data_IF_681163051703
#
_entry.id   IF_681163051703
#
_cell.length_a   1.000
_cell.length_b   1.000
_cell.length_c   1.000
_cell.angle_alpha   90.00
_cell.angle_beta   90.00
_cell.angle_gamma   90.00
#
_symmetry.space_group_name_H-M   'P 1'
#
loop_
_entity.id
_entity.type
_entity.pdbx_description
1 polymer ?
#
# COMPACT_ATOMS: atom_id res chain seq x y z
N UNK A 1 -23.44 22.16 -7.15
CA UNK A 1 -21.87 20.73 -7.01
C UNK A 1 -22.23 19.43 -7.84
N UNK A 2 -21.00 19.36 -8.06
CA UNK A 2 -21.15 18.63 -9.72
C UNK A 2 -20.32 17.08 -8.73
N UNK A 3 -20.60 16.07 -8.76
CA UNK A 3 -20.25 15.20 -8.94
C UNK A 3 -19.85 14.28 -10.09
N UNK A 4 -18.92 13.42 -9.68
CA UNK A 4 -18.21 12.25 -10.90
C UNK A 4 -18.27 11.20 -9.93
N UNK A 5 -18.95 10.23 -10.77
CA UNK A 5 -19.24 8.91 -9.90
C UNK A 5 -17.94 8.10 -10.93
N UNK A 6 -17.23 7.41 -10.21
CA UNK A 6 -16.78 6.10 -10.88
C UNK A 6 -17.12 4.75 -10.44
N UNK A 7 -17.69 3.81 -11.42
CA UNK A 7 -17.80 2.63 -11.33
C UNK A 7 -16.98 1.60 -12.05
N UNK A 8 -16.62 0.44 -10.89
CA UNK A 8 -15.26 -0.23 -11.63
C UNK A 8 -15.46 -1.77 -10.96
N UNK A 9 -14.96 -2.69 -11.81
CA UNK A 9 -15.06 -4.38 -10.90
C UNK A 9 -13.58 -4.54 -10.43
N UNK A 10 -13.68 -4.68 -9.23
CA UNK A 10 -12.92 -5.45 -8.56
C UNK A 10 -13.20 -7.38 -7.81
N UNK A 11 -12.09 -7.75 -8.63
CA UNK A 11 -12.45 -8.92 -7.91
C UNK A 11 -14.36 -10.03 -7.74
N UNK A 12 -14.79 -9.28 -9.32
CA UNK A 12 -15.75 -9.79 -9.31
C UNK A 12 -17.16 -9.26 -8.39
N UNK A 13 -16.79 -8.18 -7.60
CA UNK A 13 -17.59 -7.39 -6.99
C UNK A 13 -17.70 -6.05 -7.89
N UNK A 14 -19.07 -5.18 -8.01
CA UNK A 14 -19.05 -3.57 -7.84
C UNK A 14 -18.44 -2.95 -7.16
N UNK A 15 -17.89 -2.05 -7.52
CA UNK A 15 -17.25 -0.93 -6.14
C UNK A 15 -17.94 0.03 -7.27
N UNK A 16 -18.17 1.43 -6.12
CA UNK A 16 -18.80 2.56 -7.12
C UNK A 16 -17.99 3.77 -6.05
N UNK A 17 -17.57 5.22 -6.73
CA UNK A 17 -16.84 6.10 -5.64
C UNK A 17 -17.28 7.41 -6.27
N UNK A 18 -18.21 8.14 -5.57
CA UNK A 18 -18.44 9.48 -5.64
C UNK A 18 -17.88 10.09 -5.34
N UNK A 19 -17.25 11.40 -6.04
CA UNK A 19 -15.71 12.41 -5.85
C UNK A 19 -16.84 13.53 -6.57
N UNK A 20 -17.12 14.53 -5.10
CA UNK A 20 -17.32 15.82 -5.38
C UNK A 20 -15.98 16.79 -5.84
N UNK A 21 -16.21 17.75 -7.24
CA UNK A 21 -15.88 18.71 -7.71
C UNK A 21 -16.09 19.78 -8.23
N UNK A 22 -15.40 21.04 -8.34
CA UNK A 22 -15.55 22.26 -8.32
C UNK A 22 -14.86 22.51 -9.94
N UNK A 23 -15.61 23.12 -10.92
CA UNK A 23 -15.08 23.32 -12.06
C UNK A 23 -14.62 21.95 -12.92
N UNK A 24 -14.15 22.18 -13.82
CA UNK A 24 -14.17 21.05 -15.40
C UNK A 24 -13.13 19.84 -14.81
N UNK A 25 -12.19 20.11 -13.43
CA UNK A 25 -11.37 18.42 -13.75
C UNK A 25 -11.93 17.94 -12.20
N UNK A 26 -11.39 16.60 -12.16
CA UNK A 26 -11.84 15.70 -11.30
C UNK A 26 -10.81 14.75 -11.01
N UNK A 27 -10.47 14.75 -9.26
CA UNK A 27 -9.48 13.81 -9.13
C UNK A 27 -9.85 12.59 -9.25
N UNK A 28 -9.01 11.46 -9.96
CA UNK A 28 -9.33 10.38 -10.32
C UNK A 28 -8.80 9.47 -9.05
N UNK A 29 -9.38 8.25 -8.45
CA UNK A 29 -9.41 7.68 -7.38
C UNK A 29 -8.30 6.52 -7.64
N UNK A 30 -7.32 6.02 -6.80
CA UNK A 30 -6.51 4.84 -7.01
C UNK A 30 -7.42 3.81 -7.21
N UNK A 31 -6.84 3.29 -8.20
CA UNK A 31 -7.64 2.15 -8.97
C UNK A 31 -6.90 0.91 -9.15
N UNK A 32 -7.04 -0.59 -8.96
CA UNK A 32 -6.50 -1.79 -8.78
C UNK A 32 -7.47 -3.13 -8.74
N UNK A 33 -7.00 -4.22 -9.61
CA UNK A 33 -7.66 -5.41 -10.19
C UNK A 33 -8.56 -4.65 -10.74
N UNK A 34 -8.53 -3.84 -11.91
CA UNK A 34 -9.78 -3.45 -12.64
C UNK A 34 -9.28 -3.42 -14.02
N UNK A 35 -10.18 -4.34 -15.34
CA UNK A 35 -9.85 -4.18 -16.36
C UNK A 35 -10.82 -2.69 -17.30
N UNK A 36 -11.84 -2.05 -16.63
CA UNK A 36 -12.58 -1.48 -17.57
C UNK A 36 -13.54 -0.54 -15.88
N UNK A 37 -13.27 1.05 -16.34
CA UNK A 37 -13.86 1.91 -15.75
C UNK A 37 -15.30 2.56 -16.48
N UNK A 38 -16.31 2.88 -15.73
CA UNK A 38 -17.13 3.17 -16.24
C UNK A 38 -17.41 4.94 -15.38
N UNK A 39 -17.37 5.81 -15.92
CA UNK A 39 -17.17 7.15 -15.65
C UNK A 39 -18.53 7.93 -15.92
N UNK A 40 -18.97 8.54 -15.31
CA UNK A 40 -20.24 9.45 -14.99
C UNK A 40 -20.66 10.39 -14.72
N UNK A 41 -20.88 11.58 -14.84
CA UNK A 41 -21.22 12.60 -14.26
C UNK A 41 -22.75 13.37 -13.55
N UNK A 42 -23.03 13.50 -12.43
CA UNK A 42 -24.23 14.35 -12.00
C UNK A 42 -23.94 15.39 -11.61
N UNK A 43 -24.89 16.29 -11.87
CA UNK A 43 -25.02 18.07 -11.55
C UNK A 43 -26.48 18.28 -11.04
N UNK A 44 -26.85 17.98 -10.38
CA UNK A 44 -28.39 18.53 -10.13
C UNK A 44 -29.31 17.40 -10.88
N UNK A 45 -30.31 17.86 -11.29
CA UNK A 45 -30.68 16.93 -12.00
C UNK A 45 -30.42 16.06 -13.41
N UNK A 46 -29.12 17.16 -13.54
CA UNK A 46 -28.64 16.63 -14.81
C UNK A 46 -27.55 15.33 -14.21
N UNK A 47 -28.25 14.50 -15.36
CA UNK A 47 -27.23 12.80 -15.03
C UNK A 47 -26.53 12.25 -16.55
N UNK A 48 -25.54 11.37 -16.15
CA UNK A 48 -24.58 11.14 -17.51
C UNK A 48 -25.57 9.78 -18.00
N UNK A 49 -26.47 9.30 -18.87
CA UNK A 49 -26.99 8.66 -18.78
C UNK A 49 -26.60 7.25 -19.98
N UNK A 50 -25.53 7.33 -20.41
CA UNK A 50 -24.20 6.41 -21.08
C UNK A 50 -22.93 6.79 -20.11
N UNK A 51 -22.64 6.24 -19.47
CA UNK A 51 -21.28 6.20 -19.28
C UNK A 51 -19.89 6.34 -20.16
N UNK A 52 -18.81 7.21 -19.84
CA UNK A 52 -17.72 7.08 -20.48
C UNK A 52 -17.11 5.75 -19.94
N UNK A 53 -16.73 4.59 -20.91
CA UNK A 53 -15.85 3.30 -20.40
C UNK A 53 -14.27 3.61 -21.46
N UNK A 54 -13.28 3.53 -20.05
CA UNK A 54 -12.40 3.59 -19.96
C UNK A 54 -11.57 2.37 -20.04
N UNK A 55 -11.29 1.56 -20.69
CA UNK A 55 -10.33 0.36 -20.50
C UNK A 55 -9.13 0.78 -19.66
N UNK A 56 -9.14 -0.49 -18.92
CA UNK A 56 -7.52 -0.62 -17.85
C UNK A 56 -6.57 -1.42 -18.66
N UNK A 57 -5.86 -1.38 -18.69
CA UNK A 57 -4.99 -2.70 -18.30
C UNK A 57 -4.16 -2.45 -17.56
N UNK A 58 -4.11 -4.52 -17.05
CA UNK A 58 -3.62 -4.68 -16.01
C UNK A 58 -2.05 -4.58 -15.82
N UNK A 59 -1.72 -4.22 -14.95
CA UNK A 59 -0.15 -4.24 -14.29
C UNK A 59 0.74 -5.20 -13.22
N UNK A 60 1.42 -5.60 -13.13
CA UNK A 60 2.10 -6.95 -12.67
C UNK A 60 2.29 -6.33 -11.25
N UNK A 61 1.62 -5.25 -11.05
CA UNK A 61 1.30 -4.53 -9.92
C UNK A 61 0.27 -4.30 -9.34
N UNK A 62 -1.02 -4.85 -9.90
CA UNK A 62 -2.34 -4.55 -9.95
C UNK A 62 -2.43 -5.70 -8.89
N UNK A 63 -1.86 -6.60 -8.90
CA UNK A 63 -2.35 -7.71 -7.52
C UNK A 63 -1.34 -7.89 -6.69
N UNK A 64 -0.39 -6.57 -6.66
CA UNK A 64 0.08 -6.87 -5.56
C UNK A 64 -0.61 -6.01 -4.35
N UNK A 65 -1.03 -7.37 -3.09
CA UNK A 65 -1.66 -6.15 -1.80
C UNK A 65 -0.75 -5.44 -1.59
N UNK A 66 -1.28 -4.32 -1.29
CA UNK A 66 -0.46 -3.40 -0.87
C UNK A 66 -0.94 -4.01 1.12
N UNK A 67 0.63 -4.38 1.11
CA UNK A 67 0.43 -4.49 2.79
C UNK A 67 -0.03 -3.66 3.46
N UNK A 68 -0.91 -4.16 4.57
CA UNK A 68 -1.16 -2.97 5.49
C UNK A 68 -0.67 -2.37 5.99
N UNK A 69 -0.08 -0.98 6.63
CA UNK A 69 0.90 -1.04 7.14
C UNK A 69 0.57 -1.66 8.68
N UNK A 70 1.91 -2.19 9.16
CA UNK A 70 1.93 -2.81 9.98
C UNK A 70 1.44 -1.60 11.11
N UNK A 71 0.32 -2.93 12.32
CA UNK A 71 -0.35 -2.36 13.26
C UNK A 71 0.87 -1.71 14.35
N UNK A 72 0.53 -0.34 14.69
CA UNK A 72 1.88 0.86 15.75
C UNK A 72 1.92 -0.58 16.75
N UNK A 73 1.22 -1.50 17.40
CA UNK A 73 1.63 -2.20 18.20
C UNK A 73 2.86 -3.44 18.07
N UNK A 74 3.43 -3.32 16.24
CA UNK A 74 4.22 -4.23 15.93
C UNK A 74 6.12 -3.74 16.08
N UNK A 75 5.61 -2.50 16.42
CA UNK A 75 6.94 -1.83 16.43
C UNK A 75 7.26 -1.76 18.17
N UNK A 76 6.25 -1.32 19.19
CA UNK A 76 6.31 -1.69 20.58
C UNK A 76 6.58 -3.22 20.96
N UNK A 77 6.46 -4.32 20.24
CA UNK A 77 6.39 -5.81 20.38
C UNK A 77 8.51 -5.64 20.33
N UNK A 78 8.66 -5.36 19.03
CA UNK A 78 9.82 -5.41 18.10
C UNK A 78 10.82 -4.55 19.61
N UNK A 79 10.50 -3.53 19.68
CA UNK A 79 10.99 -2.65 20.98
C UNK A 79 11.43 -3.81 22.23
N UNK A 80 9.92 -4.02 22.93
CA UNK A 80 10.46 -4.90 23.68
C UNK A 80 11.15 -6.09 23.64
N UNK A 81 10.91 -6.56 22.83
CA UNK A 81 11.81 -7.78 22.30
C UNK A 81 13.43 -7.35 22.40
N UNK A 82 13.73 -6.66 21.84
CA UNK A 82 15.33 -6.08 21.94
C UNK A 82 15.54 -5.67 23.28
N UNK A 83 14.61 -5.13 24.08
CA UNK A 83 15.48 -4.63 25.42
C UNK A 83 15.15 -5.83 26.00
N UNK A 84 14.72 -7.08 25.72
CA UNK A 84 15.11 -8.50 26.67
C UNK A 84 16.14 -8.78 26.12
N UNK A 85 16.27 -8.84 24.99
CA UNK A 85 17.42 -9.43 24.19
C UNK A 85 18.99 -8.98 24.99
N UNK A 86 18.99 -7.02 25.37
CA UNK A 86 20.30 -6.46 25.13
C UNK A 86 19.86 -7.44 27.02
N UNK A 87 19.22 -7.22 27.77
CA UNK A 87 19.07 -7.57 29.29
C UNK A 87 19.90 -8.71 29.03
N UNK A 88 19.56 -9.80 28.57
CA UNK A 88 19.89 -11.34 27.97
C UNK A 88 21.44 -10.87 27.94
N UNK A 89 22.40 -10.42 27.61
CA UNK A 89 23.93 -10.12 27.57
C UNK A 89 24.27 -10.35 26.24
N UNK A 90 23.26 -10.45 24.89
CA UNK A 90 23.40 -10.60 23.64
C UNK A 90 23.89 -9.19 23.08
N UNK A 91 24.59 -8.99 22.42
CA UNK A 91 25.17 -7.40 22.08
C UNK A 91 25.15 -7.43 20.64
N UNK A 92 23.80 -6.86 20.61
CA UNK A 92 23.78 -6.34 18.89
C UNK A 92 24.57 -5.31 17.99
N UNK A 93 25.30 -5.95 17.19
CA UNK A 93 26.53 -5.29 17.07
C UNK A 93 25.89 -3.85 15.79
N UNK A 94 25.39 -4.08 14.91
CA UNK A 94 24.07 -2.80 14.44
C UNK A 94 22.43 -3.15 14.22
N UNK A 95 21.78 -2.62 14.52
CA UNK A 95 20.22 -2.33 13.79
C UNK A 95 19.92 -1.19 12.98
N UNK A 96 19.64 -1.43 12.13
CA UNK A 96 19.05 -0.01 11.17
C UNK A 96 18.08 -0.66 10.93
N UNK A 97 16.82 0.55 11.25
CA UNK A 97 15.27 0.09 10.61
C UNK A 97 15.13 0.91 9.08
N UNK A 98 15.76 -0.71 8.34
CA UNK A 98 15.25 -0.68 6.99
C UNK A 98 14.07 -0.49 6.32
N UNK A 99 12.95 0.38 6.34
CA UNK A 99 12.14 1.19 5.85
C UNK A 99 11.31 0.18 4.67
N UNK A 100 12.55 -0.35 3.82
CA UNK A 100 12.39 -1.24 2.81
C UNK A 100 12.39 -2.51 2.22
N UNK A 101 12.67 -2.91 3.03
CA UNK A 101 12.50 -4.62 3.41
C UNK A 101 13.83 -5.14 2.07
N UNK A 102 15.30 -4.30 2.63
CA UNK A 102 16.41 -5.43 2.19
C UNK A 102 16.77 -6.14 3.84
N UNK A 103 17.49 -7.31 3.17
CA UNK A 103 18.16 -8.03 4.22
C UNK A 103 19.60 -7.63 3.85
N UNK A 104 19.70 -7.29 5.38
CA UNK A 104 21.49 -7.22 5.62
C UNK A 104 22.02 -8.33 5.97
N UNK A 105 22.94 -9.18 5.29
CA UNK A 105 23.71 -10.15 5.28
C UNK A 105 24.75 -9.80 6.10
N UNK A 106 24.80 -10.62 7.49
CA UNK A 106 25.58 -11.10 8.64
C UNK A 106 26.81 -11.35 8.17
N UNK A 107 28.00 -11.11 7.83
CA UNK A 107 29.01 -11.51 7.59
C UNK A 107 30.05 -11.66 8.77
N UNK A 108 29.69 -12.69 9.61
CA UNK A 108 30.88 -12.86 10.71
C UNK A 108 31.64 -11.87 11.59
N UNK A 109 31.57 -12.84 12.97
CA UNK A 109 33.04 -12.05 13.93
C UNK A 109 32.63 -12.92 15.17
N UNK A 110 33.76 -13.79 15.30
CA UNK A 110 34.42 -14.78 16.39
C UNK A 110 34.47 -16.57 15.79
N UNK A 111 35.52 -17.28 15.82
CA UNK A 111 36.57 -17.27 16.59
C UNK A 111 37.52 -17.87 15.81
N UNK A 112 38.70 -17.26 16.99
CA UNK A 112 40.10 -18.34 16.84
C UNK A 112 41.38 -18.56 15.99
N UNK A 113 41.93 -17.84 15.82
CA UNK A 113 43.14 -18.16 15.50
C UNK A 113 44.17 -17.11 16.40
N UNK A 114 44.92 -17.82 17.89
CA UNK A 114 45.67 -17.34 18.62
C UNK A 114 46.87 -18.01 18.42
N UNK A 115 48.18 -17.86 17.80
CA UNK A 115 49.37 -18.84 17.56
C UNK A 115 49.77 -19.54 18.95
N UNK A 116 50.02 -20.68 18.44
CA UNK A 116 50.85 -22.10 18.81
C UNK A 116 51.06 -22.80 17.86
#
# INVERSE_FOLDING_TARGET
VKTARFVYYKCGTVFHQDIVFAGDICSMPALYETDCIAVGVYAGDIHTSTPARIPCAQCITDGASVHPDPPPDVYAQILEYLADIEANGIIIGSAELLTNGIDLFIAGIADEWEGV
#
